data_IF_846687468205
#
_entry.id   IF_846687468205
#
_cell.length_a   1.000
_cell.length_b   1.000
_cell.length_c   1.000
_cell.angle_alpha   90.00
_cell.angle_beta   90.00
_cell.angle_gamma   90.00
#
_symmetry.space_group_name_H-M   'P 1'
#
loop_
_entity.id
_entity.type
_entity.pdbx_description
1 polymer ?
#
# COMPACT_ATOMS: atom_id res chain seq x y z
N UNK A 1 37.58 47.47 -7.41
CA UNK A 1 37.44 46.79 -5.96
C UNK A 1 35.85 46.27 -6.21
N UNK A 2 35.66 44.71 -6.37
CA UNK A 2 34.53 44.06 -6.50
C UNK A 2 34.66 43.03 -5.47
N UNK A 3 34.27 42.72 -4.60
CA UNK A 3 33.63 42.23 -3.69
C UNK A 3 32.91 41.20 -4.22
N UNK A 4 33.84 39.79 -4.53
CA UNK A 4 32.81 38.67 -4.65
C UNK A 4 32.65 37.86 -3.13
N UNK A 5 31.13 38.10 -3.09
CA UNK A 5 30.56 37.50 -1.92
C UNK A 5 30.33 35.81 -2.24
N UNK A 6 31.10 34.37 -2.31
CA UNK A 6 30.97 33.23 -2.47
C UNK A 6 29.60 32.66 -1.58
N UNK A 7 28.94 32.37 -2.15
CA UNK A 7 27.59 31.86 -1.59
C UNK A 7 28.27 30.87 -0.76
N UNK A 8 27.95 30.51 -0.06
CA UNK A 8 28.11 29.34 1.46
C UNK A 8 27.38 28.37 1.03
N UNK A 9 27.76 26.76 0.90
CA UNK A 9 26.83 25.68 0.38
C UNK A 9 25.77 25.78 1.88
N UNK A 10 24.68 25.62 1.41
CA UNK A 10 23.56 25.08 2.07
C UNK A 10 23.82 23.85 2.82
N UNK A 11 24.07 23.61 4.00
CA UNK A 11 23.95 22.45 4.84
C UNK A 11 22.71 21.73 4.66
N UNK A 12 22.75 20.52 3.31
CA UNK A 12 22.33 19.78 3.45
C UNK A 12 20.87 19.75 4.67
N UNK A 13 19.17 20.30 4.37
CA UNK A 13 18.23 20.40 4.86
C UNK A 13 17.60 19.09 4.13
N UNK A 14 17.75 17.51 4.86
CA UNK A 14 17.10 16.78 4.15
C UNK A 14 16.02 16.43 3.02
N UNK A 15 15.90 16.53 1.78
CA UNK A 15 15.10 16.64 0.99
C UNK A 15 13.76 16.03 1.84
N UNK A 16 12.63 16.53 1.03
CA UNK A 16 11.65 16.43 1.81
C UNK A 16 10.07 15.76 0.32
N UNK A 17 9.76 14.50 0.60
CA UNK A 17 8.86 13.71 -0.75
C UNK A 17 7.76 15.07 -0.29
N UNK A 18 7.29 15.79 -1.73
CA UNK A 18 6.11 16.27 -2.11
C UNK A 18 4.74 15.26 -2.27
N UNK A 19 3.61 15.30 -1.85
CA UNK A 19 2.60 14.52 -2.29
C UNK A 19 2.62 14.87 -3.75
N UNK A 20 2.06 13.96 -4.38
CA UNK A 20 1.79 13.74 -6.14
C UNK A 20 0.21 13.67 -6.43
N UNK A 21 -0.72 13.53 -5.72
CA UNK A 21 -1.95 13.22 -5.41
C UNK A 21 -2.36 14.67 -4.40
N UNK A 22 -2.80 15.65 -5.19
CA UNK A 22 -3.44 16.28 -4.11
C UNK A 22 -5.21 16.49 -4.24
N UNK A 23 -5.93 15.81 -4.98
CA UNK A 23 -7.18 16.19 -5.00
C UNK A 23 -7.84 14.99 -4.24
N UNK A 24 -7.08 13.40 -4.11
CA UNK A 24 -8.17 12.76 -3.77
C UNK A 24 -7.58 12.28 -2.13
N UNK A 25 -6.73 13.09 -1.71
CA UNK A 25 -5.60 12.74 -0.32
C UNK A 25 -5.90 13.67 0.70
N UNK A 26 -5.86 13.74 1.74
CA UNK A 26 -5.92 15.01 2.42
C UNK A 26 -4.20 15.60 2.78
N UNK A 27 -4.30 16.84 2.32
CA UNK A 27 -3.09 17.87 2.18
C UNK A 27 -2.69 18.28 3.77
N UNK A 28 -3.90 18.35 4.63
CA UNK A 28 -4.39 19.36 5.52
C UNK A 28 -4.77 18.81 6.48
N UNK A 29 -4.25 19.15 8.32
CA UNK A 29 -4.92 18.36 9.33
C UNK A 29 -5.89 18.66 9.52
N UNK A 30 -6.77 19.86 9.45
CA UNK A 30 -8.43 20.12 8.77
C UNK A 30 -9.27 19.38 7.96
N UNK A 31 -8.50 18.87 7.33
CA UNK A 31 -8.91 17.95 5.75
C UNK A 31 -9.24 16.66 6.17
N UNK A 32 -8.00 16.00 6.90
CA UNK A 32 -7.99 14.56 7.52
C UNK A 32 -8.95 14.73 8.97
N UNK A 33 -8.98 15.22 9.45
CA UNK A 33 -9.79 15.81 10.88
C UNK A 33 -11.18 15.55 9.80
N UNK A 34 -11.70 16.16 9.46
CA UNK A 34 -13.30 16.06 8.55
C UNK A 34 -13.39 14.81 7.78
N UNK A 35 -12.54 14.12 7.29
CA UNK A 35 -13.12 12.95 6.80
C UNK A 35 -13.06 11.90 7.70
N UNK A 36 -12.53 12.05 8.69
CA UNK A 36 -12.29 10.91 10.12
C UNK A 36 -13.72 11.44 10.25
N UNK A 37 -14.25 12.39 11.12
CA UNK A 37 -15.51 12.79 11.65
C UNK A 37 -16.45 12.31 10.35
N UNK A 38 -16.44 12.63 9.35
CA UNK A 38 -17.06 11.85 8.37
C UNK A 38 -17.56 10.70 8.38
N UNK A 39 -16.73 9.88 8.23
CA UNK A 39 -16.30 8.33 8.08
C UNK A 39 -17.06 7.86 9.33
N UNK A 40 -16.77 8.68 10.60
CA UNK A 40 -17.83 8.35 11.98
C UNK A 40 -18.86 8.14 11.91
N UNK A 41 -19.90 9.45 11.07
CA UNK A 41 -21.04 9.87 11.26
C UNK A 41 -21.73 8.79 9.67
N UNK A 42 -20.59 8.64 9.00
CA UNK A 42 -21.50 7.86 7.86
C UNK A 42 -21.81 6.06 7.99
N UNK A 43 -20.73 5.43 8.65
CA UNK A 43 -20.55 3.99 8.76
C UNK A 43 -20.84 3.40 9.95
N UNK A 44 -20.85 4.14 10.93
CA UNK A 44 -20.92 3.52 12.54
C UNK A 44 -20.11 2.53 12.90
N UNK A 45 -18.93 2.91 12.67
CA UNK A 45 -17.49 1.42 12.76
C UNK A 45 -17.75 0.23 13.21
N UNK A 46 -18.49 0.29 14.23
CA UNK A 46 -19.26 -1.19 14.69
C UNK A 46 -19.52 -2.34 13.64
N UNK A 47 -20.18 -1.42 12.71
CA UNK A 47 -20.85 -2.36 11.49
C UNK A 47 -20.01 -2.75 10.41
N UNK A 48 -18.64 -2.21 10.65
CA UNK A 48 -17.91 -3.00 9.41
C UNK A 48 -17.00 -3.81 9.59
N UNK A 49 -17.64 -5.04 10.22
CA UNK A 49 -17.18 -6.15 10.58
C UNK A 49 -15.66 -5.98 10.95
N UNK A 50 -14.88 -5.38 11.71
CA UNK A 50 -13.48 -5.55 12.20
C UNK A 50 -13.25 -6.95 12.65
N UNK A 51 -12.62 -7.96 12.02
CA UNK A 51 -12.72 -9.43 12.50
C UNK A 51 -13.34 -9.85 13.57
N UNK A 52 -14.43 -10.89 13.58
CA UNK A 52 -15.12 -11.20 14.95
C UNK A 52 -14.08 -11.39 15.56
N UNK A 53 -13.41 -11.86 15.90
CA UNK A 53 -12.21 -11.66 17.08
C UNK A 53 -11.03 -10.50 16.55
N UNK A 54 -11.65 -9.39 17.09
CA UNK A 54 -10.47 -8.69 18.09
C UNK A 54 -9.03 -9.01 19.20
N UNK A 55 -8.92 -9.90 18.29
CA UNK A 55 -7.49 -10.54 19.05
C UNK A 55 -6.10 -9.43 19.41
N UNK A 56 -5.89 -9.15 20.70
CA UNK A 56 -4.64 -8.10 21.25
C UNK A 56 -3.66 -9.02 20.68
N UNK A 57 -3.65 -9.50 19.76
CA UNK A 57 -2.10 -10.04 18.97
C UNK A 57 -2.21 -8.77 17.92
N UNK A 58 -0.42 -8.18 17.98
CA UNK A 58 -0.17 -7.07 17.56
C UNK A 58 0.03 -7.77 15.90
N UNK A 59 -0.82 -6.44 14.94
CA UNK A 59 -0.94 -6.77 13.67
C UNK A 59 0.87 -6.82 13.02
N UNK A 60 1.20 -7.73 12.54
CA UNK A 60 2.23 -7.44 11.86
C UNK A 60 2.25 -7.23 10.19
N UNK A 61 1.50 -7.41 9.67
CA UNK A 61 1.12 -7.04 8.49
C UNK A 61 -0.22 -6.57 7.99
N UNK A 62 -0.31 -5.81 7.12
CA UNK A 62 -2.34 -4.78 6.97
C UNK A 62 -1.30 -4.61 5.27
N UNK A 63 -3.12 -5.31 4.61
CA UNK A 63 -2.93 -4.68 3.28
C UNK A 63 -4.18 -3.68 3.41
N UNK A 64 -3.95 -2.98 2.56
CA UNK A 64 -4.91 -1.18 2.50
C UNK A 64 -4.90 -1.04 1.05
N UNK A 65 -6.61 -0.56 0.51
CA UNK A 65 -6.68 0.68 -0.60
C UNK A 65 -5.55 1.56 -0.73
N UNK A 66 -5.62 2.07 -1.79
CA UNK A 66 -4.98 3.27 -1.75
C UNK A 66 -5.66 4.50 -2.86
N UNK A 67 -7.30 4.19 -3.31
CA UNK A 67 -7.81 4.69 -3.92
C UNK A 67 -8.29 6.01 -3.17
N UNK A 68 -9.07 6.97 -3.68
CA UNK A 68 -9.49 8.10 -3.26
C UNK A 68 -10.05 7.68 -2.29
N UNK A 69 -10.41 8.88 -0.72
CA UNK A 69 -10.83 8.55 0.39
C UNK A 69 -12.50 8.82 0.49
N UNK A 70 -12.77 9.92 -0.65
CA UNK A 70 -14.25 9.97 -0.92
C UNK A 70 -14.80 7.98 -1.40
N UNK A 71 -14.36 7.60 -1.87
CA UNK A 71 -14.49 5.79 -2.39
C UNK A 71 -14.05 4.71 -1.84
N UNK A 72 -12.70 4.80 -0.93
CA UNK A 72 -12.32 3.31 -0.25
C UNK A 72 -13.60 3.92 1.59
N UNK A 73 -13.97 5.04 1.97
CA UNK A 73 -14.59 5.58 2.92
C UNK A 73 -14.36 4.89 4.50
N UNK A 74 -15.14 3.72 5.00
CA UNK A 74 -14.86 3.46 6.02
C UNK A 74 -13.42 2.19 6.21
N UNK A 75 -13.13 1.53 5.02
CA UNK A 75 -12.19 0.17 4.90
C UNK A 75 -10.98 1.10 5.40
N UNK A 76 -10.50 2.11 5.33
CA UNK A 76 -9.49 3.03 5.58
C UNK A 76 -9.17 2.54 7.33
N UNK A 77 -9.96 3.21 7.88
CA UNK A 77 -9.75 2.97 9.33
C UNK A 77 -10.02 1.73 9.63
N UNK A 78 -10.83 0.64 9.00
CA UNK A 78 -10.93 -0.43 10.06
C UNK A 78 -9.68 -1.46 9.52
N UNK A 79 -8.55 -0.58 8.77
CA UNK A 79 -7.47 -1.78 8.75
C UNK A 79 -6.29 -0.87 9.26
N UNK A 80 -6.43 0.59 9.30
CA UNK A 80 -4.88 1.03 9.02
C UNK A 80 -5.11 1.48 10.78
N UNK A 81 -6.62 1.83 11.81
CA UNK A 81 -6.47 1.77 13.14
C UNK A 81 -6.08 0.38 13.88
N UNK A 82 -5.42 -1.15 13.12
CA UNK A 82 -4.87 -2.15 13.65
C UNK A 82 -3.16 -2.14 13.60
N UNK A 83 -2.94 -1.02 12.48
CA UNK A 83 -1.20 -0.62 12.98
C UNK A 83 -0.96 0.15 13.80
N UNK A 84 -0.58 -0.74 14.69
CA UNK A 84 -0.24 0.17 15.73
C UNK A 84 1.09 0.97 16.35
N UNK A 85 2.02 0.18 15.43
CA UNK A 85 3.58 0.04 15.52
C UNK A 85 3.92 1.43 15.21
N UNK A 86 5.05 2.21 15.63
CA UNK A 86 5.30 3.52 15.69
C UNK A 86 6.26 3.59 14.22
N UNK A 87 6.95 2.68 13.97
CA UNK A 87 7.26 2.44 12.44
C UNK A 87 6.84 1.58 11.52
N UNK A 88 6.30 1.80 9.94
CA UNK A 88 5.91 0.96 9.35
C UNK A 88 6.59 0.77 8.06
N UNK A 89 6.86 -0.75 7.57
CA UNK A 89 7.93 -0.58 6.35
C UNK A 89 6.62 -0.58 5.20
N UNK A 90 6.78 0.21 4.56
CA UNK A 90 5.48 0.19 3.19
C UNK A 90 5.63 -0.29 1.73
N UNK A 91 4.73 -1.19 1.19
CA UNK A 91 5.15 -1.70 0.03
C UNK A 91 4.09 -1.03 -1.21
N UNK A 92 4.41 -0.47 -1.69
CA UNK A 92 3.36 0.34 -2.98
C UNK A 92 4.32 -0.09 -4.04
N UNK A 93 3.03 -0.17 -5.14
CA UNK A 93 3.31 -0.80 -7.07
C UNK A 93 4.23 -0.01 -7.27
N UNK A 94 4.55 -0.06 -8.10
CA UNK A 94 5.45 1.42 -8.88
C UNK A 94 4.81 1.22 -10.69
N UNK A 95 3.43 2.24 -10.53
CA UNK A 95 2.77 2.38 -11.91
C UNK A 95 3.63 2.92 -12.59
N UNK A 96 4.31 3.90 -12.80
CA UNK A 96 5.60 4.16 -13.72
C UNK A 96 6.04 3.36 -13.90
N UNK A 97 6.79 2.62 -13.56
CA UNK A 97 8.44 2.07 -13.19
C UNK A 97 8.79 1.62 -14.81
N UNK A 98 7.77 1.26 -15.93
CA UNK A 98 8.05 0.86 -17.14
C UNK A 98 9.12 2.06 -18.07
N UNK A 99 8.11 3.33 -17.69
CA UNK A 99 8.64 4.95 -18.35
C UNK A 99 10.20 5.08 -17.73
N UNK A 100 10.67 4.42 -16.64
CA UNK A 100 11.97 4.81 -16.04
C UNK A 100 12.85 3.72 -16.16
N UNK A 101 12.50 2.40 -17.10
CA UNK A 101 12.85 1.50 -16.79
C UNK A 101 13.29 0.74 -16.15
N UNK A 102 12.63 0.50 -14.86
CA UNK A 102 12.80 -0.38 -13.77
C UNK A 102 11.60 -1.25 -13.41
N UNK A 103 12.41 -2.36 -13.11
CA UNK A 103 12.09 -3.83 -13.05
C UNK A 103 13.02 -4.42 -12.23
N UNK A 104 12.65 -5.89 -11.68
CA UNK A 104 13.47 -6.80 -11.35
C UNK A 104 14.39 -6.27 -10.03
N UNK A 105 14.27 -5.24 -10.11
CA UNK A 105 14.76 -4.67 -8.10
C UNK A 105 13.59 -3.69 -7.60
N UNK A 106 13.55 -4.31 -5.87
CA UNK A 106 13.02 -3.07 -5.07
C UNK A 106 13.74 -1.72 -5.18
N UNK A 107 12.59 -0.37 -4.74
CA UNK A 107 13.19 0.42 -5.21
C UNK A 107 13.11 1.44 -3.71
N UNK A 108 14.64 2.31 -3.28
CA UNK A 108 14.08 3.21 -2.21
C UNK A 108 14.30 4.63 -3.09
N UNK A 109 14.13 5.89 -2.31
CA UNK A 109 14.59 6.93 -2.34
C UNK A 109 15.22 7.30 -1.07
N UNK A 110 16.16 8.47 -1.47
CA UNK A 110 16.88 9.58 -0.32
C UNK A 110 16.11 10.96 0.21
N UNK A 111 14.59 10.41 0.31
CA UNK A 111 14.11 11.55 1.16
C UNK A 111 14.04 11.35 2.51
N UNK A 112 14.44 12.71 3.49
CA UNK A 112 14.56 12.41 4.88
C UNK A 112 12.80 12.17 5.60
N UNK A 113 12.25 13.15 4.73
CA UNK A 113 10.59 13.31 5.13
C UNK A 113 10.11 12.83 3.93
N UNK A 114 8.50 12.49 4.43
CA UNK A 114 7.23 12.64 3.66
C UNK A 114 6.29 13.96 3.93
N UNK A 115 5.93 14.69 2.90
CA UNK A 115 4.69 15.75 3.46
C UNK A 115 3.49 15.09 3.89
N UNK A 116 3.19 15.09 5.29
CA UNK A 116 1.99 14.74 6.09
C UNK A 116 1.17 16.64 6.38
N UNK A 117 -0.52 15.69 6.42
CA UNK A 117 -1.07 17.01 6.40
C UNK A 117 -1.11 17.20 8.41
N UNK A 118 -0.23 16.31 8.86
CA UNK A 118 0.07 17.32 10.36
C UNK A 118 0.96 17.05 10.45
N UNK A 119 2.32 17.55 9.89
CA UNK A 119 3.60 17.71 9.53
C UNK A 119 4.38 16.90 8.85
N UNK A 120 5.49 16.86 8.77
CA UNK A 120 6.69 15.83 8.30
C UNK A 120 6.60 14.49 8.97
N UNK A 121 6.43 13.77 7.87
CA UNK A 121 6.39 11.91 8.76
C UNK A 121 7.85 11.53 7.89
N UNK A 122 8.78 11.28 8.93
CA UNK A 122 10.51 10.77 8.92
C UNK A 122 10.18 9.16 8.37
N UNK A 123 11.13 9.58 7.50
CA UNK A 123 11.73 8.55 7.00
C UNK A 123 12.88 7.21 7.76
N UNK A 124 12.23 6.31 8.43
CA UNK A 124 13.41 5.91 8.85
C UNK A 124 14.64 5.70 8.63
N UNK A 125 15.70 5.70 9.92
CA UNK A 125 16.87 5.50 9.50
C UNK A 125 16.78 3.73 9.48
N UNK A 126 16.05 2.44 9.56
CA UNK A 126 15.63 1.22 9.16
C UNK A 126 16.06 1.07 8.04
N UNK A 127 15.94 1.97 7.23
CA UNK A 127 16.05 2.22 5.64
C UNK A 127 17.59 1.53 5.55
N UNK A 128 18.19 3.00 5.90
CA UNK A 128 19.77 3.17 5.59
C UNK A 128 20.29 1.58 6.21
N UNK A 129 19.53 0.83 7.23
CA UNK A 129 20.52 -0.01 7.76
C UNK A 129 19.88 -1.40 6.86
N UNK A 130 18.73 -1.56 6.22
CA UNK A 130 18.29 -2.76 5.71
C UNK A 130 19.31 -2.56 4.18
N UNK A 131 19.57 -1.39 3.25
CA UNK A 131 19.99 -1.06 2.37
C UNK A 131 21.50 -1.38 2.86
N UNK A 132 22.03 -1.53 3.95
CA UNK A 132 23.21 -1.82 3.95
C UNK A 132 23.54 -3.37 4.47
N UNK A 133 22.52 -4.32 4.61
CA UNK A 133 22.46 -5.75 4.84
C UNK A 133 22.01 -6.28 3.18
N UNK A 134 21.38 -5.55 2.15
CA UNK A 134 21.31 -5.95 0.70
C UNK A 134 22.48 -6.23 -0.01
N UNK A 135 22.61 -7.43 -1.00
CA UNK A 135 23.29 -6.89 -2.21
C UNK A 135 22.86 -5.49 -3.03
N UNK A 136 24.08 -5.30 -4.35
CA UNK A 136 23.37 -4.21 -4.46
C UNK A 136 22.53 -4.56 -5.79
N UNK A 137 22.71 -5.80 -6.56
CA UNK A 137 21.58 -6.27 -7.51
C UNK A 137 20.21 -6.77 -6.98
N UNK A 138 19.70 -6.36 -5.64
CA UNK A 138 18.50 -6.39 -5.28
C UNK A 138 17.89 -5.24 -5.21
N UNK A 139 18.52 -4.08 -4.96
CA UNK A 139 17.69 -2.86 -5.15
C UNK A 139 18.06 -1.71 -5.90
N UNK A 140 17.70 -0.70 -6.15
CA UNK A 140 18.40 0.96 -6.62
C UNK A 140 17.53 1.87 -5.56
N UNK A 141 18.33 2.94 -5.71
CA UNK A 141 17.83 4.27 -4.89
C UNK A 141 17.46 5.30 -6.44
N UNK A 142 16.10 5.64 -6.69
CA UNK A 142 15.15 6.41 -7.46
C UNK A 142 14.41 7.32 -6.93
N UNK A 143 14.59 8.32 -6.82
CA UNK A 143 13.90 9.65 -6.09
C UNK A 143 12.88 10.44 -6.80
N UNK A 144 13.07 10.21 -8.46
CA UNK A 144 11.98 10.49 -9.53
C UNK A 144 11.10 9.67 -9.71
N UNK A 145 10.98 8.03 -9.61
CA UNK A 145 10.02 7.65 -9.34
C UNK A 145 8.85 7.76 -7.92
N UNK A 146 9.40 7.51 -6.80
CA UNK A 146 9.29 8.13 -5.81
C UNK A 146 8.28 9.39 -5.79
N UNK A 147 8.81 10.26 -6.37
CA UNK A 147 8.30 12.04 -6.35
C UNK A 147 6.74 11.88 -7.60
N UNK A 148 6.54 10.68 -8.62
CA UNK A 148 5.45 11.00 -9.37
C UNK A 148 4.78 9.97 -8.87
N UNK A 149 4.89 8.33 -8.12
CA UNK A 149 3.91 7.44 -8.00
C UNK A 149 2.98 7.87 -6.59
N UNK A 150 1.82 7.38 -6.64
CA UNK A 150 0.82 7.76 -5.37
C UNK A 150 0.89 6.77 -4.71
N UNK A 151 0.96 5.45 -5.17
CA UNK A 151 0.39 3.93 -4.43
C UNK A 151 0.73 4.27 -2.68
N UNK A 152 1.99 4.50 -2.79
CA UNK A 152 2.04 5.14 -0.55
C UNK A 152 1.42 6.12 -0.13
N UNK A 153 0.65 7.14 -1.23
CA UNK A 153 0.77 8.42 -0.29
C UNK A 153 -0.63 8.50 0.42
N UNK A 154 -1.72 7.72 0.04
CA UNK A 154 -3.28 7.45 0.42
C UNK A 154 -2.84 6.81 1.92
N UNK A 155 -2.03 5.78 2.18
CA UNK A 155 -1.42 5.49 3.56
C UNK A 155 -1.00 6.30 4.46
N UNK A 156 -0.38 7.35 4.23
CA UNK A 156 0.18 7.90 5.12
C UNK A 156 -0.54 9.34 5.79
N UNK A 157 -1.54 9.89 5.31
CA UNK A 157 -2.60 11.01 6.34
C UNK A 157 -2.97 10.43 7.50
N UNK A 158 -3.49 8.21 7.18
CA UNK A 158 -4.41 7.71 8.09
C UNK A 158 -3.35 7.20 9.30
N UNK A 159 -1.85 6.83 9.00
CA UNK A 159 -0.64 6.85 9.68
C UNK A 159 -0.55 7.91 10.53
N UNK A 160 -0.97 8.90 9.98
CA UNK A 160 0.06 10.25 10.90
C UNK A 160 -1.19 10.25 11.74
N UNK A 161 -2.80 10.14 11.01
CA UNK A 161 -3.86 10.51 12.16
C UNK A 161 -3.72 10.00 13.14
N UNK A 162 -3.77 8.57 13.22
CA UNK A 162 -3.11 7.49 15.00
C UNK A 162 -1.82 7.97 15.60
N UNK A 163 -0.88 7.82 14.33
CA UNK A 163 0.23 8.12 15.77
C UNK A 163 0.73 9.58 14.66
N UNK A 164 1.06 10.61 15.58
CA UNK A 164 1.68 12.33 15.09
C UNK A 164 2.97 12.01 14.84
N UNK A 165 3.70 11.14 15.18
CA UNK A 165 5.31 10.59 15.63
C UNK A 165 5.70 9.37 14.63
N UNK A 166 4.76 8.98 13.93
CA UNK A 166 5.15 8.08 12.91
C UNK A 166 6.67 7.89 11.69
N UNK A 167 7.04 6.66 11.65
CA UNK A 167 8.03 6.92 11.05
C UNK A 167 7.78 5.85 10.48
N UNK A 168 8.14 6.25 8.59
CA UNK A 168 7.94 4.93 7.74
C UNK A 168 9.35 4.74 7.01
N UNK A 169 9.28 3.14 6.45
CA UNK A 169 10.28 3.12 5.08
C UNK A 169 9.65 2.64 3.65
N UNK A 170 9.71 3.76 2.67
CA UNK A 170 8.69 3.67 1.82
C UNK A 170 9.49 2.78 0.88
N UNK A 171 8.98 1.70 0.41
CA UNK A 171 9.41 0.45 -0.71
C UNK A 171 9.00 0.60 -2.31
N UNK A 172 9.11 0.83 -2.90
CA UNK A 172 8.12 0.60 -4.41
C UNK A 172 8.49 -0.67 -5.12
N UNK A 173 7.60 -1.41 -5.76
CA UNK A 173 7.89 -2.94 -6.53
C UNK A 173 7.47 -2.66 -7.60
N UNK A 174 8.40 -2.73 -8.37
CA UNK A 174 7.80 -2.78 -10.05
C UNK A 174 7.99 -3.85 -10.78
N UNK A 175 7.76 -3.93 -11.82
CA UNK A 175 7.15 -5.26 -12.43
C UNK A 175 8.43 -6.32 -12.37
N UNK A 176 8.12 -7.71 -11.94
CA UNK A 176 9.16 -8.87 -11.44
C UNK A 176 8.04 -10.06 -11.77
N UNK A 177 8.64 -11.24 -12.29
CA UNK A 177 8.18 -12.83 -11.95
C UNK A 177 8.39 -12.82 -10.49
N UNK A 178 7.47 -14.28 -10.68
CA UNK A 178 7.21 -15.02 -9.13
C UNK A 178 7.88 -15.02 -8.63
N UNK A 179 9.39 -15.93 -9.35
CA UNK A 179 10.40 -16.69 -8.94
C UNK A 179 11.49 -15.19 -8.32
N UNK A 180 11.74 -14.28 -9.27
CA UNK A 180 12.37 -13.22 -8.66
C UNK A 180 11.76 -12.43 -7.26
N UNK A 181 10.71 -12.42 -7.05
CA UNK A 181 9.93 -12.23 -5.71
C UNK A 181 10.18 -13.03 -4.71
N UNK A 182 10.23 -14.08 -5.01
CA UNK A 182 10.21 -14.94 -3.89
C UNK A 182 12.19 -14.75 -3.43
N UNK A 183 13.33 -14.87 -4.36
CA UNK A 183 14.55 -14.91 -4.28
C UNK A 183 14.42 -13.44 -3.89
N UNK A 184 14.03 -12.12 -4.00
CA UNK A 184 14.17 -10.61 -3.44
C UNK A 184 13.59 -10.46 -2.30
N UNK A 185 12.98 -11.05 -1.75
CA UNK A 185 11.37 -11.20 -0.72
C UNK A 185 12.59 -11.85 0.54
N UNK A 186 13.38 -13.20 0.20
CA UNK A 186 13.96 -13.51 1.06
C UNK A 186 15.07 -13.18 1.65
N UNK A 187 15.58 -12.83 0.87
CA UNK A 187 17.14 -11.16 0.42
C UNK A 187 16.54 -10.32 1.27
N UNK A 188 14.94 -9.40 1.13
CA UNK A 188 15.01 -8.21 1.85
C UNK A 188 14.53 -8.68 3.06
N UNK A 189 13.87 -10.53 3.83
CA UNK A 189 13.02 -10.38 5.00
C UNK A 189 14.61 -10.46 5.87
N UNK A 190 15.66 -11.10 5.51
CA UNK A 190 16.70 -11.66 6.41
C UNK A 190 17.56 -10.06 6.01
N UNK A 191 17.40 -8.72 5.54
CA UNK A 191 17.99 -7.81 5.43
C UNK A 191 17.26 -6.81 6.62
N UNK A 192 15.81 -7.02 6.80
CA UNK A 192 14.93 -6.27 7.69
C UNK A 192 15.28 -7.07 9.21
N UNK A 193 15.31 -8.33 8.91
CA UNK A 193 15.60 -9.22 10.62
C UNK A 193 16.79 -8.35 11.42
N UNK A 194 18.51 -8.39 10.37
CA UNK A 194 19.41 -8.07 11.04
C UNK A 194 19.23 -6.47 11.58
N UNK A 195 18.52 -5.76 10.58
CA UNK A 195 18.58 -4.30 10.84
C UNK A 195 17.58 -4.30 12.17
N UNK A 196 16.81 -4.90 12.42
CA UNK A 196 15.37 -4.69 13.40
C UNK A 196 16.45 -4.65 14.47
N UNK A 197 17.18 -6.35 14.65
CA UNK A 197 18.02 -6.86 15.70
C UNK A 197 18.84 -5.68 15.84
N UNK A 198 19.56 -5.20 15.46
CA UNK A 198 20.65 -4.33 15.74
C UNK A 198 20.04 -2.73 16.01
N UNK A 199 18.80 -2.31 15.60
CA UNK A 199 18.18 -1.69 16.55
C UNK A 199 16.96 -1.82 17.34
N UNK A 200 17.58 -3.45 17.94
CA UNK A 200 16.32 -3.58 18.97
C UNK A 200 15.14 -3.38 19.00
N UNK A 201 14.38 -3.45 17.67
CA UNK A 201 12.83 -3.88 16.89
C UNK A 201 12.26 -4.95 17.23
N UNK A 202 11.12 -5.02 17.77
CA UNK A 202 10.45 -5.96 18.02
C UNK A 202 8.77 -6.49 16.98
N UNK A 203 9.22 -7.28 16.10
CA UNK A 203 7.89 -6.97 14.51
C UNK A 203 6.35 -7.08 15.29
N UNK A 204 5.58 -6.29 14.95
CA UNK A 204 3.57 -6.27 15.24
C UNK A 204 3.95 -4.81 16.45
N UNK A 205 5.16 -4.86 17.25
CA UNK A 205 5.07 -4.16 18.70
C UNK A 205 5.65 -2.43 18.08
N UNK A 206 7.04 -2.87 17.79
CA UNK A 206 8.05 -1.72 17.59
C UNK A 206 8.27 -1.55 15.51
N UNK A 207 7.72 -2.08 14.82
CA UNK A 207 7.82 -2.32 13.88
C UNK A 207 6.29 -3.07 12.95
N UNK A 208 5.33 -2.93 11.73
CA UNK A 208 5.01 -3.36 11.04
C UNK A 208 4.82 -3.08 9.10
N UNK A 209 4.70 -4.43 9.08
CA UNK A 209 4.46 -3.80 7.20
C UNK A 209 3.30 -3.59 7.01
N UNK A 210 2.76 -2.61 5.64
CA UNK A 210 1.72 -2.16 5.49
C UNK A 210 2.10 -2.20 3.80
N UNK A 211 1.46 -3.05 3.01
CA UNK A 211 1.21 -3.06 1.53
C UNK A 211 0.22 -2.64 1.17
N UNK A 212 0.07 -1.58 0.17
CA UNK A 212 -0.47 -0.88 -0.23
C UNK A 212 -1.00 -1.46 -1.85
N UNK A 213 -2.85 -1.83 -1.90
CA UNK A 213 -3.02 -2.00 -3.35
C UNK A 213 -4.93 -1.74 -2.78
N UNK A 214 -5.73 -1.18 -4.08
CA UNK A 214 -6.30 -1.40 -4.45
C UNK A 214 -7.05 -2.56 -5.13
N UNK A 215 -7.62 -3.18 -5.32
CA UNK A 215 -8.62 -5.04 -5.80
C UNK A 215 -8.17 -4.52 -7.37
N UNK A 216 -9.98 -4.85 -8.04
CA UNK A 216 -10.11 -5.00 -9.23
C UNK A 216 -10.12 -3.28 -9.90
N UNK A 217 -9.66 -3.22 -10.74
CA UNK A 217 -10.22 -2.15 -11.44
C UNK A 217 -10.94 -2.55 -12.43
N UNK A 218 -12.36 -2.25 -12.24
CA UNK A 218 -13.37 -3.14 -13.22
C UNK A 218 -13.95 -1.95 -14.15
N UNK A 219 -14.66 -2.60 -15.44
CA UNK A 219 -15.31 -1.45 -16.56
C UNK A 219 -14.59 -1.79 -18.12
N UNK A 220 -16.16 -1.15 -18.76
CA UNK A 220 -15.74 -0.53 -19.65
C UNK A 220 -15.49 0.52 -20.38
N UNK A 221 -15.41 1.80 -19.37
CA UNK A 221 -15.70 2.90 -19.51
C UNK A 221 -14.28 3.69 -19.24
N UNK A 222 -13.88 4.48 -19.50
CA UNK A 222 -12.92 5.46 -19.15
C UNK A 222 -11.79 4.73 -18.51
N UNK A 223 -11.23 3.44 -18.56
CA UNK A 223 -9.89 2.60 -19.12
C UNK A 223 -9.09 2.60 -19.71
N UNK A 224 -9.19 3.87 -20.42
CA UNK A 224 -8.16 4.58 -21.61
C UNK A 224 -8.51 3.40 -22.83
N UNK A 225 -9.41 3.24 -23.45
CA UNK A 225 -9.98 2.32 -24.01
C UNK A 225 -9.67 0.65 -24.13
N UNK A 226 -9.74 0.08 -23.01
CA UNK A 226 -9.80 -0.90 -22.73
C UNK A 226 -10.98 -1.40 -22.41
N UNK A 227 -10.96 -2.30 -22.39
CA UNK A 227 -12.33 -3.81 -21.62
C UNK A 227 -11.75 -4.22 -20.52
N UNK A 228 -12.13 -4.02 -19.55
CA UNK A 228 -11.67 -4.74 -17.94
C UNK A 228 -13.47 -5.45 -17.50
N UNK A 229 -14.10 -5.63 -18.20
CA UNK A 229 -15.49 -6.43 -17.51
C UNK A 229 -15.61 -7.54 -18.75
N UNK A 230 -14.93 -8.46 -18.20
CA UNK A 230 -15.27 -9.56 -18.81
C UNK A 230 -16.34 -10.33 -18.45
N UNK A 231 -17.09 -9.78 -17.15
CA UNK A 231 -18.15 -10.57 -16.94
C UNK A 231 -19.46 -9.80 -17.53
N UNK A 232 -19.44 -8.35 -18.33
CA UNK A 232 -20.05 -7.47 -18.35
C UNK A 232 -20.05 -6.64 -17.54
N UNK A 233 -20.78 -5.32 -17.85
CA UNK A 233 -20.83 -3.98 -17.11
C UNK A 233 -22.24 -3.28 -16.43
N UNK A 234 -22.70 -4.78 -16.22
CA UNK A 234 -23.88 -4.58 -16.05
C UNK A 234 -24.25 -5.53 -13.90
N UNK A 235 -25.42 -5.15 -13.45
CA UNK A 235 -25.65 -5.71 -12.23
C UNK A 235 -25.09 -7.26 -12.44
N UNK A 236 -25.51 -7.78 -13.20
CA UNK A 236 -24.97 -9.31 -13.35
C UNK A 236 -23.68 -9.32 -13.24
N UNK A 237 -23.02 -8.63 -14.64
CA UNK A 237 -21.81 -8.58 -14.42
C UNK A 237 -20.84 -8.28 -13.16
N UNK A 238 -20.76 -7.37 -12.31
CA UNK A 238 -20.78 -6.91 -11.29
C UNK A 238 -20.75 -8.19 -10.23
N UNK A 239 -22.10 -8.71 -10.09
CA UNK A 239 -22.15 -9.70 -9.15
C UNK A 239 -21.50 -10.98 -9.38
N UNK A 240 -20.99 -11.08 -10.69
CA UNK A 240 -20.14 -12.00 -10.93
C UNK A 240 -18.70 -11.38 -10.57
N UNK A 241 -18.33 -10.61 -11.32
CA UNK A 241 -16.65 -9.89 -10.64
C UNK A 241 -16.54 -9.92 -9.18
N UNK A 242 -17.65 -9.86 -8.54
CA UNK A 242 -17.58 -9.88 -6.79
C UNK A 242 -17.58 -10.97 -5.98
N UNK A 243 -18.07 -11.80 -6.47
CA UNK A 243 -18.16 -13.33 -6.52
C UNK A 243 -16.47 -14.27 -7.23
N UNK A 244 -15.89 -13.73 -8.26
CA UNK A 244 -14.97 -13.52 -8.41
C UNK A 244 -13.72 -13.12 -7.15
N UNK A 245 -13.61 -11.75 -6.74
CA UNK A 245 -12.63 -11.54 -5.87
C UNK A 245 -13.01 -11.99 -4.71
N UNK A 246 -14.22 -12.56 -4.25
CA UNK A 246 -14.47 -13.27 -2.85
C UNK A 246 -13.82 -14.39 -3.10
N UNK A 247 -12.98 -15.13 -4.35
CA UNK A 247 -12.60 -16.49 -4.68
C UNK A 247 -11.17 -16.12 -4.17
N UNK A 248 -10.86 -15.06 -5.02
CA UNK A 248 -9.59 -14.69 -4.81
C UNK A 248 -9.06 -14.24 -3.60
N UNK A 249 -9.65 -13.61 -2.84
CA UNK A 249 -9.51 -13.50 -1.33
C UNK A 249 -9.36 -14.10 -0.15
N UNK A 250 -10.51 -15.38 -0.73
CA UNK A 250 -10.17 -16.11 0.49
C UNK A 250 -9.50 -17.12 0.16
N UNK A 251 -9.27 -17.49 -1.31
CA UNK A 251 -7.96 -18.47 -1.68
C UNK A 251 -6.64 -18.28 -1.60
N UNK A 252 -6.28 -16.95 -1.36
CA UNK A 252 -5.13 -16.80 -1.51
C UNK A 252 -4.90 -15.68 -0.28
N UNK A 253 -5.65 -14.73 0.31
CA UNK A 253 -5.18 -13.61 1.46
C UNK A 253 -5.74 -13.94 2.46
N UNK A 254 -6.52 -15.10 2.95
CA UNK A 254 -7.76 -15.53 4.07
C UNK A 254 -6.38 -16.88 5.00
N UNK A 255 -6.42 -17.31 6.24
CA UNK A 255 -6.38 -18.33 6.66
C UNK A 255 -4.41 -17.83 6.95
N UNK A 256 -4.06 -19.35 6.81
CA UNK A 256 -2.60 -18.87 7.26
C UNK A 256 -1.80 -19.06 5.98
N UNK A 257 -1.27 -18.01 6.23
CA UNK A 257 0.09 -17.17 5.33
C UNK A 257 1.01 -18.16 4.73
N UNK A 258 0.99 -18.81 2.98
CA UNK A 258 1.64 -19.76 2.19
C UNK A 258 1.87 -19.19 1.15
N UNK A 259 3.14 -19.49 0.66
CA UNK A 259 4.00 -18.87 -0.61
C UNK A 259 3.04 -19.36 -1.99
N UNK A 260 2.45 -20.82 -1.56
CA UNK A 260 1.30 -21.57 -2.46
C UNK A 260 0.22 -20.58 -2.68
N UNK A 261 -0.10 -20.16 -1.83
CA UNK A 261 -1.37 -18.93 -1.84
C UNK A 261 -0.82 -17.46 -2.47
N UNK A 262 0.18 -17.51 -2.30
CA UNK A 262 0.99 -16.16 -2.64
C UNK A 262 1.10 -16.26 -4.31
N UNK A 263 1.56 -17.10 -4.81
CA UNK A 263 1.59 -18.20 -6.41
C UNK A 263 0.39 -18.00 -7.05
N UNK A 264 -0.57 -18.78 -6.07
CA UNK A 264 -2.08 -18.60 -6.55
C UNK A 264 -2.69 -17.56 -6.99
N UNK A 265 -2.15 -16.47 -5.99
CA UNK A 265 -2.48 -14.84 -6.46
C UNK A 265 -1.86 -13.90 -7.43
N UNK A 266 -0.55 -14.57 -7.92
CA UNK A 266 -0.28 -14.24 -9.05
C UNK A 266 -0.86 -14.79 -10.25
N UNK A 267 -1.36 -15.80 -10.26
CA UNK A 267 -1.77 -16.50 -11.72
C UNK A 267 -3.50 -16.97 -11.37
N UNK A 268 -3.73 -15.93 -10.66
CA UNK A 268 -5.47 -15.24 -10.52
C UNK A 268 -4.59 -13.31 -11.52
N UNK A 269 -4.03 -12.44 -10.95
CA UNK A 269 -3.94 -11.47 -11.02
C UNK A 269 -2.76 -11.18 -12.45
N UNK A 270 -1.74 -11.87 -13.15
CA UNK A 270 -1.16 -11.86 -14.14
C UNK A 270 -1.13 -12.53 -15.23
N UNK A 271 -1.08 -12.74 -16.07
CA UNK A 271 -0.90 -13.60 -17.54
C UNK A 271 -0.05 -14.51 -17.44
N UNK A 272 -0.33 -15.64 -17.37
CA UNK A 272 0.85 -16.93 -17.47
C UNK A 272 2.03 -17.08 -18.09
N UNK A 273 1.67 -16.19 -19.21
CA UNK A 273 3.30 -16.85 -20.28
C UNK A 273 3.75 -15.39 -20.60
N UNK A 274 2.90 -13.77 -19.79
CA UNK A 274 3.90 -12.72 -19.46
C UNK A 274 3.37 -11.78 -18.24
N UNK A 275 4.33 -12.22 -17.05
CA UNK A 275 3.68 -11.41 -15.92
C UNK A 275 3.60 -9.94 -15.73
N UNK A 276 3.82 -9.51 -16.89
CA UNK A 276 3.70 -7.96 -17.16
C UNK A 276 2.40 -7.38 -17.98
N UNK A 277 1.18 -8.33 -17.99
CA UNK A 277 0.64 -8.18 -18.37
C UNK A 277 -0.49 -8.47 -17.62
N UNK A 278 -1.96 -7.85 -17.30
CA UNK A 278 -2.93 -7.81 -16.49
C UNK A 278 -3.76 -9.27 -16.91
N UNK A 279 -4.56 -10.33 -16.23
CA UNK A 279 -5.42 -11.08 -16.21
C UNK A 279 -6.11 -10.58 -15.41
N UNK A 280 -5.84 -10.15 -14.45
CA UNK A 280 -7.22 -9.55 -13.37
C UNK A 280 -6.14 -8.20 -13.25
N UNK A 281 -7.39 -7.53 -12.91
CA UNK A 281 -6.32 -5.67 -12.92
C UNK A 281 -6.79 -5.30 -11.63
N UNK A 282 -5.51 -5.69 -10.65
CA UNK A 282 -5.30 -5.48 -9.31
C UNK A 282 -4.44 -4.30 -9.14
N UNK A 283 -4.18 -3.75 -8.72
CA UNK A 283 -2.99 -2.68 -9.47
C UNK A 283 -1.74 -3.27 -8.38
N UNK A 284 -2.32 -3.95 -6.94
CA UNK A 284 -0.71 -4.49 -6.34
C UNK A 284 -0.48 -6.01 -6.78
N UNK A 285 -0.46 -6.08 -7.92
CA UNK A 285 -0.28 -8.17 -8.56
C UNK A 285 1.45 -7.92 -8.17
N UNK A 286 2.30 -6.95 -7.77
CA UNK A 286 3.46 -7.15 -7.44
C UNK A 286 3.61 -6.67 -5.65
N UNK A 287 3.21 -5.76 -5.29
CA UNK A 287 3.41 -5.24 -4.09
C UNK A 287 2.68 -5.93 -3.47
N UNK A 288 1.58 -6.90 -3.59
CA UNK A 288 1.04 -7.77 -2.75
C UNK A 288 1.34 -8.96 -2.44
N UNK A 289 1.95 -9.71 -3.68
CA UNK A 289 2.45 -11.20 -3.11
C UNK A 289 4.14 -10.47 -2.79
N UNK A 290 4.85 -9.78 -3.45
CA UNK A 290 6.13 -9.19 -2.78
C UNK A 290 6.13 -9.22 -1.14
N UNK A 291 5.46 -8.64 -0.72
CA UNK A 291 5.15 -8.27 0.53
C UNK A 291 4.89 -9.37 1.75
N UNK A 292 3.64 -10.10 0.92
CA UNK A 292 3.29 -11.11 1.79
C UNK A 292 4.24 -12.14 1.73
N UNK A 293 5.34 -12.24 0.73
CA UNK A 293 6.68 -13.62 0.94
C UNK A 293 7.51 -12.95 1.55
N UNK A 294 8.34 -11.65 1.38
CA UNK A 294 9.03 -10.87 2.53
C UNK A 294 8.31 -11.19 4.41
N UNK A 295 6.96 -11.21 4.42
CA UNK A 295 6.29 -11.38 5.43
C UNK A 295 6.20 -12.78 5.99
N UNK A 296 6.15 -13.75 5.39
CA UNK A 296 6.31 -15.17 5.68
C UNK A 296 7.78 -15.50 5.63
N UNK A 297 8.72 -14.89 4.65
CA UNK A 297 10.41 -15.31 5.19
C UNK A 297 10.68 -14.51 6.96
N UNK A 298 9.73 -13.83 6.87
CA UNK A 298 10.14 -12.94 8.61
C UNK A 298 9.51 -13.74 9.63
N UNK A 299 8.87 -14.47 9.59
CA UNK A 299 7.55 -15.54 10.41
C UNK A 299 8.68 -16.93 9.98
N UNK A 300 9.00 -17.38 9.29
CA UNK A 300 10.07 -18.67 9.42
C UNK A 300 10.83 -17.86 10.11
N UNK A 301 11.61 -16.66 10.38
CA UNK A 301 13.02 -16.55 10.60
C UNK A 301 12.98 -16.84 12.67
N UNK A 302 11.10 -15.94 12.66
CA UNK A 302 10.85 -15.46 14.06
C UNK A 302 10.11 -17.05 14.78
N UNK A 303 10.26 -18.00 13.94
CA UNK A 303 9.73 -19.39 14.52
C UNK A 303 8.04 -19.47 14.38
N UNK A 304 6.93 -18.36 14.10
CA UNK A 304 5.55 -18.34 14.20
C UNK A 304 5.40 -18.54 12.76
N UNK A 305 3.52 -18.67 13.20
CA UNK A 305 2.32 -18.51 11.93
C UNK A 305 1.98 -17.24 11.97
N UNK A 306 1.70 -16.97 10.18
CA UNK A 306 0.90 -15.66 10.29
C UNK A 306 -0.45 -16.27 9.97
N UNK A 307 -1.39 -15.28 10.26
CA UNK A 307 -2.74 -15.83 9.88
C UNK A 307 -3.63 -14.66 9.44
N UNK A 308 -3.71 -14.30 8.31
CA UNK A 308 -4.85 -13.49 7.05
C UNK A 308 -6.31 -13.18 7.96
N UNK A 309 -6.62 -12.43 7.86
CA UNK A 309 -8.08 -12.27 8.51
C UNK A 309 -8.81 -10.66 7.35
N UNK A 310 -9.88 -11.05 6.99
CA UNK A 310 -10.58 -9.76 5.95
C UNK A 310 -10.83 -8.91 7.17
N UNK A 311 -10.76 -7.60 6.91
CA UNK A 311 -11.28 -6.50 7.54
C UNK A 311 -11.96 -6.09 6.41
N UNK A 312 -12.64 -6.33 5.60
CA UNK A 312 -13.50 -5.88 4.79
C UNK A 312 -13.49 -5.72 3.52
N UNK A 313 -14.23 -6.05 2.45
CA UNK A 313 -14.16 -5.94 0.94
C UNK A 313 -15.43 -4.88 0.34
N UNK A 314 -14.84 -3.89 -0.22
CA UNK A 314 -16.09 -2.23 -0.70
C UNK A 314 -15.77 -2.36 -2.26
N UNK A 315 -16.49 -1.88 -2.91
CA UNK A 315 -16.24 -1.02 -3.97
C UNK A 315 -16.78 0.35 -4.18
N UNK A 316 -15.97 1.11 -5.09
CA UNK A 316 -16.52 2.80 -5.50
C UNK A 316 -17.93 2.85 -5.62
N UNK A 317 -18.87 1.70 -6.29
CA UNK A 317 -20.23 1.76 -5.97
C UNK A 317 -21.44 1.34 -5.19
N UNK A 318 -20.53 0.82 -3.78
CA UNK A 318 -21.69 -0.54 -3.25
C UNK A 318 -22.19 0.69 -1.58
N UNK A 319 -21.58 1.68 -1.38
CA UNK A 319 -21.89 2.43 -0.31
C UNK A 319 -21.91 3.96 -0.81
N UNK A 320 -22.31 4.73 0.31
CA UNK A 320 -22.42 6.05 0.25
C UNK A 320 -21.06 6.51 0.60
N UNK A 321 -20.74 7.49 -0.50
CA UNK A 321 -19.55 8.35 -0.97
C UNK A 321 -19.14 9.33 0.81
N UNK A 322 -17.96 9.10 0.91
CA UNK A 322 -17.68 10.24 1.92
C UNK A 322 -17.60 11.82 1.10
N UNK A 323 -18.40 12.80 1.53
CA UNK A 323 -18.79 14.26 0.87
C UNK A 323 -17.00 14.56 0.83
N UNK A 324 -16.47 15.53 -0.10
CA UNK A 324 -14.83 15.66 0.09
C UNK A 324 -15.01 17.33 -0.74
N UNK A 325 -15.96 17.64 -1.44
CA UNK A 325 -15.94 18.53 -2.18
C UNK A 325 -15.68 20.06 -1.51
N UNK A 326 -16.48 20.14 -0.31
CA UNK A 326 -16.19 21.55 0.52
C UNK A 326 -14.97 21.50 1.38
N UNK A 327 -14.18 20.39 1.33
CA UNK A 327 -12.78 20.50 1.30
C UNK A 327 -11.72 20.84 1.01
N UNK A 328 -12.21 21.10 -0.24
CA UNK A 328 -11.13 21.43 -1.65
C UNK A 328 -10.30 20.03 -1.94
N UNK A 329 -10.74 18.79 -1.92
CA UNK A 329 -10.47 17.78 -2.27
C UNK A 329 -11.70 17.25 -3.22
N UNK A 330 -11.71 16.27 -4.00
CA UNK A 330 -12.29 15.63 -5.19
C UNK A 330 -12.11 14.19 -5.38
N UNK A 331 -12.64 13.72 -6.23
CA UNK A 331 -12.40 12.22 -7.43
C UNK A 331 -11.19 12.57 -8.38
N UNK A 332 -10.99 11.46 -8.76
CA UNK A 332 -9.57 11.20 -9.80
C UNK A 332 -9.85 10.44 -11.06
N UNK A 333 -10.88 9.79 -10.56
CA UNK A 333 -11.37 8.89 -11.59
C UNK A 333 -13.03 8.61 -11.35
N UNK A 334 -14.15 8.36 -12.55
CA UNK A 334 -15.39 8.39 -12.11
C UNK A 334 -15.90 6.98 -11.50
N UNK A 335 -16.99 7.00 -10.65
CA UNK A 335 -17.15 5.48 -9.77
C UNK A 335 -18.89 5.08 -10.47
N UNK A 336 -19.26 4.42 -11.22
CA UNK A 336 -20.45 3.32 -11.93
C UNK A 336 -20.32 2.47 -12.43
N UNK A 337 -21.95 1.48 -12.51
CA UNK A 337 -21.61 0.38 -13.07
C UNK A 337 -20.34 -0.03 -14.21
N UNK A 338 -19.84 0.91 -14.98
CA UNK A 338 -19.49 0.80 -16.32
C UNK A 338 -17.86 1.01 -15.66
N UNK A 339 -17.46 1.70 -14.22
CA UNK A 339 -16.24 1.99 -14.14
C UNK A 339 -16.39 2.13 -12.63
N UNK A 340 -15.44 1.01 -11.93
CA UNK A 340 -15.29 0.88 -10.72
C UNK A 340 -14.47 -0.04 -10.25
N UNK A 341 -14.19 0.52 -8.81
CA UNK A 341 -13.03 0.28 -8.58
C UNK A 341 -12.87 -1.02 -6.88
N UNK A 342 -12.36 -2.75 -6.51
CA UNK A 342 -13.12 -3.07 -5.87
C UNK A 342 -11.73 -2.28 -4.42
N UNK A 343 -12.02 -2.89 -3.46
CA UNK A 343 -10.74 -2.33 -2.21
C UNK A 343 -11.06 -3.76 -1.29
N UNK A 344 -10.11 -4.04 -0.94
CA UNK A 344 -9.64 -5.13 0.43
C UNK A 344 -8.90 -4.80 1.45
N UNK A 345 -9.45 -4.77 2.33
CA UNK A 345 -8.67 -4.70 3.86
C UNK A 345 -8.12 -6.33 4.21
N UNK A 346 -6.93 -6.84 4.84
CA UNK A 346 -6.32 -7.73 5.43
C UNK A 346 -5.37 -7.35 6.29
N UNK A 347 -5.40 -7.96 7.56
CA UNK A 347 -4.44 -8.45 8.69
C UNK A 347 -4.23 -9.69 8.73
N UNK A 348 -2.38 -9.49 9.22
CA UNK A 348 -1.75 -10.97 9.64
C UNK A 348 -1.39 -10.79 10.99
N UNK A 349 -1.68 -11.59 11.86
CA UNK A 349 -1.07 -11.84 13.42
C UNK A 349 -0.69 -12.84 13.41
#
# INVERSE_FOLDING_TARGET
MIISCSGRGDKDSGSTRMPVDTIGFARYSWQMDSIMARVERIFMYEELNPCENVSDDPVKIAISPHDDYTYVGALYPAVLSQVRSPLVILFGVAHKARDFGLQDKIIFDRHQYWKGPYGKVMVSQLRESIMGELEEEIFIIHDSIQRTEHSLEALVPFLQYYNRDIEIVPILIPSMSYERMVELSDSLAAAISAAASQHHLQWGKDFSILISNDAVHYGDEDWSGNNYAPFGSDTSGYNMALAHEKEIITSTLCGSLDPDKVRKFCEFTVQKDNYKEYKWTWCGRYAVPFGLLTGYHLAVMEGIELKGSSAGYMTSIDHPLVPVVDLGMGITAPANIRHWVGYVGIVYK
#
